data_IF_678494609458
#
_entry.id   IF_678494609458
#
_cell.length_a   1.000
_cell.length_b   1.000
_cell.length_c   1.000
_cell.angle_alpha   90.00
_cell.angle_beta   90.00
_cell.angle_gamma   90.00
#
_symmetry.space_group_name_H-M   'P 1'
#
loop_
_entity.id
_entity.type
_entity.pdbx_description
1 polymer ?
#
# COMPACT_ATOMS: atom_id res chain seq x y z
N UNK A 1 2.71 3.42 20.72
CA UNK A 1 2.42 4.61 20.13
C UNK A 1 1.89 4.27 18.31
N UNK A 2 0.30 4.62 18.37
CA UNK A 2 -0.14 4.30 17.15
C UNK A 2 0.53 5.70 15.91
N UNK A 3 1.08 4.51 15.09
CA UNK A 3 1.62 5.32 13.89
C UNK A 3 0.61 5.71 13.38
N UNK A 4 0.36 7.43 12.92
CA UNK A 4 -0.91 8.25 12.34
C UNK A 4 -0.83 7.69 10.60
N UNK A 5 -2.06 7.31 10.28
CA UNK A 5 -1.72 6.76 8.80
C UNK A 5 -0.83 7.66 7.43
N UNK A 6 -0.62 8.76 7.94
CA UNK A 6 -0.11 9.60 7.37
C UNK A 6 1.69 9.49 7.06
N UNK A 7 1.99 8.91 8.11
CA UNK A 7 3.59 7.93 8.08
C UNK A 7 3.65 6.94 8.20
N UNK A 8 2.72 6.07 7.65
CA UNK A 8 3.10 4.70 7.02
C UNK A 8 3.50 4.88 6.29
N UNK A 9 4.64 4.00 6.45
CA UNK A 9 5.75 3.49 4.91
C UNK A 9 5.85 2.10 4.97
N UNK A 10 5.28 1.22 3.92
CA UNK A 10 6.05 -0.06 3.64
C UNK A 10 7.59 -0.13 2.95
N UNK A 11 8.40 -1.22 2.89
CA UNK A 11 9.43 -1.47 2.65
C UNK A 11 9.62 -1.56 0.74
N UNK A 12 10.14 -1.34 0.39
CA UNK A 12 10.53 -1.50 -1.06
C UNK A 12 11.72 -2.10 -1.00
N UNK A 13 11.61 -2.85 -2.51
CA UNK A 13 13.06 -2.95 -3.39
C UNK A 13 13.61 -1.98 -3.80
N UNK A 14 12.83 -0.85 -4.35
CA UNK A 14 12.92 0.49 -5.53
C UNK A 14 11.93 1.22 -5.18
N UNK A 15 12.20 2.42 -5.35
CA UNK A 15 11.23 3.81 -5.21
C UNK A 15 10.80 4.64 -6.37
N UNK A 16 9.88 3.95 -7.58
CA UNK A 16 9.33 4.85 -8.65
C UNK A 16 8.58 5.91 -8.68
N UNK A 17 7.68 6.15 -7.68
CA UNK A 17 7.42 7.26 -7.38
C UNK A 17 7.65 7.48 -6.07
N UNK A 18 8.28 8.36 -5.57
CA UNK A 18 8.19 9.17 -4.38
C UNK A 18 7.39 9.96 -3.66
N UNK A 19 7.22 10.00 -2.57
CA UNK A 19 5.47 10.43 -1.90
C UNK A 19 5.41 11.97 -2.54
N UNK A 20 4.67 11.95 -3.99
CA UNK A 20 4.53 13.40 -4.09
C UNK A 20 3.15 13.44 -4.26
N UNK A 21 2.44 15.23 -4.00
CA UNK A 21 1.28 15.83 -4.08
C UNK A 21 0.48 15.03 -5.38
N UNK A 22 -0.62 14.80 -5.40
CA UNK A 22 -2.18 14.04 -6.05
C UNK A 22 -2.02 15.03 -6.87
N UNK A 23 -2.54 16.47 -6.80
CA UNK A 23 -2.24 17.79 -7.78
C UNK A 23 -1.04 17.53 -8.97
N UNK A 24 -0.23 16.81 -8.75
CA UNK A 24 1.00 16.57 -9.52
C UNK A 24 1.36 14.94 -10.63
N UNK A 25 0.05 14.41 -10.17
CA UNK A 25 0.40 12.89 -10.55
C UNK A 25 -1.53 12.54 -11.17
N UNK A 26 -1.90 11.99 -12.40
CA UNK A 26 -2.27 11.69 -12.66
C UNK A 26 -2.64 9.95 -12.49
N UNK A 27 -3.31 9.84 -11.29
CA UNK A 27 -3.55 8.06 -10.83
C UNK A 27 -3.55 7.35 -12.25
N UNK A 28 -4.32 7.24 -12.96
CA UNK A 28 -4.74 6.54 -14.11
C UNK A 28 -3.86 6.55 -15.04
N UNK A 29 -2.98 7.24 -15.70
CA UNK A 29 -1.71 7.43 -16.24
C UNK A 29 -0.67 5.86 -15.60
N UNK A 30 -0.26 6.13 -14.20
CA UNK A 30 0.55 5.97 -13.58
C UNK A 30 0.07 4.16 -13.57
N UNK A 31 -1.56 3.86 -13.34
CA UNK A 31 -1.60 2.47 -13.31
C UNK A 31 -1.80 1.98 -14.65
N UNK A 32 -1.71 2.58 -15.64
CA UNK A 32 -1.52 2.11 -17.04
C UNK A 32 -0.44 1.80 -17.69
N UNK A 33 1.01 2.44 -17.18
CA UNK A 33 2.13 3.13 -17.88
C UNK A 33 2.59 1.21 -18.25
N UNK A 34 2.18 0.54 -17.35
CA UNK A 34 2.92 -1.22 -17.48
C UNK A 34 2.49 -1.60 -19.26
N UNK A 35 1.25 -0.77 -19.52
CA UNK A 35 0.52 -1.37 -20.96
C UNK A 35 1.17 -0.88 -22.24
N UNK A 36 2.11 0.61 -21.37
CA UNK A 36 2.81 1.23 -22.72
C UNK A 36 4.40 0.79 -22.46
N UNK A 37 4.67 0.61 -21.33
CA UNK A 37 6.12 0.04 -21.62
C UNK A 37 6.53 -1.23 -20.51
N UNK A 38 6.72 -2.14 -21.57
CA UNK A 38 7.58 -3.76 -20.41
C UNK A 38 8.47 -3.26 -19.08
N UNK A 39 9.35 -2.22 -19.31
CA UNK A 39 9.81 -2.32 -18.25
C UNK A 39 9.39 -1.57 -16.79
N UNK A 40 8.15 -1.13 -16.92
CA UNK A 40 7.25 -0.73 -15.93
C UNK A 40 6.26 -2.07 -15.69
N UNK A 41 6.01 -2.67 -16.40
CA UNK A 41 5.91 -4.72 -15.62
C UNK A 41 6.34 -4.83 -14.21
N UNK A 42 6.08 -3.85 -13.18
CA UNK A 42 6.80 -4.72 -12.35
C UNK A 42 5.59 -4.64 -10.97
N UNK A 43 6.25 -5.72 -10.04
CA UNK A 43 5.50 -6.28 -8.91
C UNK A 43 5.45 -4.99 -7.80
N UNK A 44 4.84 -4.45 -7.44
CA UNK A 44 4.26 -3.30 -6.90
C UNK A 44 3.53 -2.72 -6.10
N UNK A 45 3.56 -1.67 -5.08
CA UNK A 45 2.13 -1.13 -4.42
C UNK A 45 2.04 0.29 -4.76
N UNK A 46 0.94 0.71 -4.66
CA UNK A 46 0.33 1.97 -4.66
C UNK A 46 -0.16 2.65 -3.77
N UNK A 47 0.30 3.45 -3.05
CA UNK A 47 -0.07 3.95 -1.56
C UNK A 47 -1.01 5.15 -1.64
N UNK A 48 -1.83 6.25 -1.41
CA UNK A 48 -2.14 7.48 -1.51
C UNK A 48 -3.17 7.87 -0.62
N UNK A 49 -2.45 8.98 0.42
CA UNK A 49 -2.91 9.00 1.03
C UNK A 49 -3.99 10.30 0.84
N UNK A 50 -5.43 10.11 1.51
CA UNK A 50 -6.61 10.99 1.04
C UNK A 50 -6.90 11.51 2.37
N UNK A 51 -7.30 12.72 2.39
CA UNK A 51 -7.97 13.57 4.00
C UNK A 51 -8.38 12.27 4.92
N UNK A 52 -9.09 11.28 4.44
CA UNK A 52 -9.77 10.59 5.36
C UNK A 52 -9.52 9.36 5.35
N UNK A 53 -8.68 8.92 4.61
CA UNK A 53 -8.22 7.46 4.07
C UNK A 53 -7.12 6.84 3.84
N UNK A 54 -6.24 6.24 3.47
CA UNK A 54 -5.11 5.57 3.05
C UNK A 54 -5.64 4.73 2.16
N UNK A 55 -5.36 4.61 0.95
CA UNK A 55 -5.60 3.57 -0.26
C UNK A 55 -4.33 2.71 -0.55
N UNK A 56 -4.47 1.71 -0.59
CA UNK A 56 -3.19 0.74 -0.96
C UNK A 56 -3.99 0.13 -2.23
N UNK A 57 -2.90 0.17 -3.24
CA UNK A 57 -3.26 -0.91 -4.06
C UNK A 57 -2.24 -1.95 -4.52
N UNK A 58 -2.55 -2.53 -4.85
CA UNK A 58 -1.29 -3.71 -5.14
C UNK A 58 -1.52 -4.47 -6.59
N UNK A 59 0.24 -4.48 -7.30
CA UNK A 59 0.06 -4.70 -8.54
C UNK A 59 1.11 -5.68 -8.92
N UNK A 60 0.42 -6.76 -9.56
CA UNK A 60 1.08 -7.76 -10.38
C UNK A 60 1.50 -7.78 -11.44
N UNK A 61 3.04 -7.74 -12.19
CA UNK A 61 3.63 -7.36 -13.27
C UNK A 61 3.01 -6.36 -14.01
N UNK A 62 2.53 -4.83 -12.95
CA UNK A 62 1.72 -3.55 -13.07
C UNK A 62 0.64 -3.58 -13.91
N UNK A 63 -0.17 -5.00 -13.25
CA UNK A 63 -1.48 -4.76 -12.86
C UNK A 63 -2.00 -4.33 -11.74
N UNK A 64 -3.42 -3.92 -11.51
CA UNK A 64 -3.57 -3.99 -10.00
C UNK A 64 -4.62 -5.11 -9.79
N UNK A 65 -4.04 -6.01 -8.69
CA UNK A 65 -4.85 -7.16 -8.47
C UNK A 65 -5.90 -7.16 -7.34
N UNK A 66 -5.35 -6.13 -6.36
CA UNK A 66 -6.24 -6.15 -4.86
C UNK A 66 -5.64 -4.63 -4.87
N UNK A 67 -6.84 -4.36 -3.67
CA UNK A 67 -6.94 -3.22 -3.02
C UNK A 67 -7.57 -3.18 -1.99
N UNK A 68 -7.00 -2.13 -1.06
CA UNK A 68 -7.30 -1.68 0.43
C UNK A 68 -7.90 -0.46 1.48
N UNK A 69 -8.62 -0.34 1.90
CA UNK A 69 -8.70 0.66 2.43
C UNK A 69 -8.18 1.09 3.86
N UNK A 70 -7.89 1.93 4.68
CA UNK A 70 -7.92 2.31 6.29
C UNK A 70 -7.69 3.76 6.62
N UNK A 71 -9.06 4.38 7.55
CA UNK A 71 -9.14 5.59 7.72
C UNK A 71 -8.16 5.88 8.88
N UNK A 72 -7.86 5.34 9.78
CA UNK A 72 -6.94 4.87 10.81
C UNK A 72 -5.25 4.82 10.81
N UNK A 73 -5.05 3.84 9.72
CA UNK A 73 -3.56 3.27 9.29
C UNK A 73 -3.26 1.52 10.64
N UNK A 74 -4.46 1.43 10.75
CA UNK A 74 -4.08 0.43 12.16
C UNK A 74 -5.37 -0.58 11.30
N UNK A 75 -6.55 -0.72 11.29
CA UNK A 75 -7.31 -1.30 10.48
C UNK A 75 -7.47 -1.26 8.70
N UNK A 76 -7.73 -1.83 8.41
CA UNK A 76 -7.42 -2.00 6.56
C UNK A 76 -8.94 -3.14 6.17
N UNK A 77 -9.74 -2.52 5.47
CA UNK A 77 -10.28 -3.29 5.06
C UNK A 77 -10.08 -3.27 3.40
N UNK A 78 -10.09 -4.77 3.04
CA UNK A 78 -10.71 -4.91 1.33
C UNK A 78 -11.36 -4.48 0.22
N UNK A 79 -11.24 -3.25 -0.27
CA UNK A 79 -12.13 -3.14 -1.40
C UNK A 79 -12.24 -3.37 -2.74
N UNK A 80 -13.25 -2.91 -4.00
CA UNK A 80 -13.15 -3.17 -5.20
C UNK A 80 -12.15 -2.68 -5.23
N UNK A 81 -11.41 -2.59 -7.02
CA UNK A 81 -10.47 -1.73 -7.41
C UNK A 81 -10.91 -0.89 -8.34
N UNK A 82 -12.13 -0.95 -8.59
CA UNK A 82 -12.71 0.28 -8.90
C UNK A 82 -13.31 1.09 -8.31
N UNK A 83 -13.38 0.27 -7.00
CA UNK A 83 -13.89 1.76 -5.69
C UNK A 83 -12.78 2.51 -5.21
N UNK A 84 -11.87 1.82 -5.17
CA UNK A 84 -10.68 2.23 -4.92
C UNK A 84 -9.78 3.44 -5.80
N UNK A 85 -10.17 3.47 -6.81
CA UNK A 85 -9.60 4.13 -7.97
C UNK A 85 -10.73 5.73 -8.21
N UNK A 86 -11.78 5.05 -7.78
CA UNK A 86 -12.88 6.19 -7.89
C UNK A 86 -13.31 6.44 -6.82
N UNK A 87 -11.71 6.70 -5.44
CA UNK A 87 -12.21 7.89 -4.40
C UNK A 87 -11.31 8.48 -4.41
N UNK A 88 -10.51 8.40 -5.51
CA UNK A 88 -8.96 8.79 -5.99
C UNK A 88 -9.11 10.26 -6.93
N UNK A 89 -9.62 11.28 -6.34
CA UNK A 89 -10.04 12.87 -7.35
C UNK A 89 -9.11 12.94 -8.44
N UNK A 90 -9.73 13.20 -9.74
CA UNK A 90 -8.68 13.27 -10.80
C UNK A 90 -8.10 14.47 -10.47
N UNK A 91 -8.56 15.77 -10.13
CA UNK A 91 -8.02 17.10 -9.64
C UNK A 91 -8.16 17.08 -7.99
N UNK A 92 -7.82 16.43 -7.75
CA UNK A 92 -7.27 16.36 -6.37
C UNK A 92 -6.31 17.39 -5.40
N UNK A 93 -6.95 18.43 -4.58
CA UNK A 93 -6.24 19.91 -4.40
C UNK A 93 -5.12 19.10 -3.14
N UNK A 94 -5.32 18.20 -2.65
CA UNK A 94 -5.02 17.40 -1.21
C UNK A 94 -5.20 16.00 -1.31
N UNK A 95 -3.72 15.77 -0.55
CA UNK A 95 -3.72 14.25 -0.87
C UNK A 95 -2.11 14.03 -1.22
N UNK A 96 -1.20 12.57 -1.10
CA UNK A 96 -0.12 11.96 -2.03
C UNK A 96 -0.08 10.87 -2.47
N UNK A 97 0.81 10.43 -3.11
CA UNK A 97 0.79 8.94 -3.78
C UNK A 97 2.12 8.81 -3.81
N UNK A 98 2.58 7.63 -3.39
CA UNK A 98 3.65 7.05 -3.80
C UNK A 98 3.57 5.44 -4.92
N UNK A 99 4.39 5.36 -5.48
CA UNK A 99 4.68 3.83 -6.25
C UNK A 99 6.22 3.29 -6.35
N UNK A 100 6.33 1.92 -5.67
CA UNK A 100 7.23 1.21 -5.10
C UNK A 100 7.13 -0.26 -5.71
N UNK A 101 8.41 -0.09 -6.52
CA UNK A 101 8.59 -1.96 -6.55
C UNK A 101 9.23 -2.36 -5.24
N UNK A 102 8.23 -4.17 -5.11
CA UNK A 102 8.67 -4.74 -4.21
C UNK A 102 8.54 -6.53 -4.37
N UNK A 103 8.88 -7.08 -3.54
CA UNK A 103 9.36 -8.53 -3.85
C UNK A 103 7.68 -9.22 -3.94
N UNK A 104 7.31 -9.74 -4.66
CA UNK A 104 5.97 -11.05 -4.80
C UNK A 104 5.37 -11.40 -3.16
N UNK A 105 6.73 -11.69 -2.31
CA UNK A 105 6.49 -12.49 -1.15
C UNK A 105 6.42 -11.19 0.19
N UNK A 106 6.75 -9.76 -0.42
CA UNK A 106 6.77 -9.04 0.37
C UNK A 106 4.89 -7.95 0.19
N UNK A 107 4.55 -8.50 -1.15
CA UNK A 107 2.93 -8.09 -0.87
C UNK A 107 2.75 -9.25 -0.52
N UNK A 108 2.75 -10.38 -0.64
CA UNK A 108 1.58 -10.89 0.23
C UNK A 108 2.03 -10.94 1.62
N UNK A 109 2.68 -10.20 2.77
CA UNK A 109 2.89 -9.88 3.56
C UNK A 109 2.72 -9.06 3.73
N UNK A 110 2.28 -7.66 3.10
CA UNK A 110 1.57 -6.68 3.55
C UNK A 110 0.56 -7.43 3.48
N UNK A 111 -0.40 -7.65 1.98
CA UNK A 111 -1.49 -8.23 2.39
C UNK A 111 -2.27 -9.04 3.51
N UNK A 112 -1.53 -9.52 3.50
CA UNK A 112 -1.73 -10.86 4.89
C UNK A 112 -1.31 -10.05 6.12
N UNK A 113 -0.57 -9.08 6.69
CA UNK A 113 -0.90 -8.33 8.17
C UNK A 113 -2.11 -6.99 7.48
N UNK A 114 -2.91 -6.90 6.42
CA UNK A 114 -3.83 -5.83 6.37
C UNK A 114 -5.28 -6.71 6.83
N UNK A 115 -5.58 -7.76 5.66
CA UNK A 115 -6.52 -8.37 6.21
C UNK A 115 -6.56 -9.51 6.84
N UNK A 116 -5.59 -10.18 7.07
CA UNK A 116 -5.49 -11.25 7.71
C UNK A 116 -6.37 -11.30 9.13
N UNK A 117 -6.63 -12.34 10.12
CA UNK A 117 -7.02 -11.75 11.61
C UNK A 117 -5.40 -12.15 11.91
N UNK A 118 -5.26 -11.02 13.34
CA UNK A 118 -4.06 -11.07 13.52
C UNK A 118 -4.39 -12.02 14.95
N UNK A 119 -2.85 -13.16 14.95
CA UNK A 119 -2.80 -14.20 15.96
C UNK A 119 -2.64 -13.54 17.07
N UNK A 120 -3.04 -13.64 17.94
CA UNK A 120 -2.79 -13.47 20.23
C UNK A 120 -1.13 -14.27 19.66
N UNK A 121 -0.19 -13.12 20.51
CA UNK A 121 0.92 -13.36 20.71
C UNK A 121 0.68 -14.61 21.93
N UNK A 122 1.91 -16.01 21.49
CA UNK A 122 1.57 -16.54 22.75
C UNK A 122 1.57 -15.89 24.67
N UNK A 123 1.67 -16.31 25.42
CA UNK A 123 1.83 -16.08 26.68
C UNK A 123 3.42 -15.65 26.78
N UNK A 124 3.95 -16.43 26.43
CA UNK A 124 5.14 -17.09 26.55
C UNK A 124 6.22 -16.08 26.11
N UNK A 125 5.76 -15.67 24.81
CA UNK A 125 6.69 -14.57 24.04
C UNK A 125 6.21 -12.72 24.61
N UNK A 126 6.65 -11.94 24.70
CA UNK A 126 6.95 -11.20 24.52
C UNK A 126 7.26 -10.46 23.47
N UNK A 127 6.45 -9.01 22.68
CA UNK A 127 6.39 -8.08 21.51
C UNK A 127 7.53 -7.42 21.61
N UNK A 128 8.57 -7.55 22.83
CA UNK A 128 9.77 -6.65 22.89
C UNK A 128 11.11 -7.77 22.92
N UNK A 129 10.61 -8.95 22.76
CA UNK A 129 12.11 -10.31 22.65
C UNK A 129 12.21 -10.28 21.43
N UNK A 130 12.91 -9.56 20.64
CA UNK A 130 13.06 -9.99 19.23
C UNK A 130 13.69 -11.38 19.46
N UNK A 131 15.23 -11.56 20.04
CA UNK A 131 15.83 -12.68 19.81
C UNK A 131 14.73 -14.34 20.28
N UNK A 132 13.66 -14.22 20.93
CA UNK A 132 12.69 -14.78 21.08
C UNK A 132 11.38 -15.01 20.34
N UNK A 133 11.24 -14.20 19.32
CA UNK A 133 10.64 -13.75 18.36
C UNK A 133 11.12 -14.49 17.22
N UNK A 134 12.44 -14.47 16.91
CA UNK A 134 12.91 -14.82 15.33
C UNK A 134 13.89 -16.06 15.59
N UNK A 135 14.06 -17.07 16.86
CA UNK A 135 14.66 -17.72 17.23
C UNK A 135 13.88 -19.44 16.15
#
# INVERSE_FOLDING_TARGET
MAIPRDALRYPAKRVLLQRTRLAYVHLRNLLSDAKRDRSARVYGYVAVWLPEELITLFLEEGEVVNATTSTDGEKFTPIAISDAIGRVPTAAEYGSVCFHEAADELLDTIWATQVGTPLPLPRELKADDADALLA
#
